data_IF_419628471201
#
_entry.id   IF_419628471201
#
_cell.length_a   1.000
_cell.length_b   1.000
_cell.length_c   1.000
_cell.angle_alpha   90.00
_cell.angle_beta   90.00
_cell.angle_gamma   90.00
#
_symmetry.space_group_name_H-M   'P 1'
#
loop_
_entity.id
_entity.type
_entity.pdbx_description
1 polymer ?
#
# COMPACT_ATOMS: atom_id res chain seq x y z
N UNK A 1 -17.15 -5.95 -23.48
CA UNK A 1 -16.57 -7.53 -23.29
C UNK A 1 -15.68 -7.65 -22.32
N UNK A 2 -14.96 -6.21 -21.72
CA UNK A 2 -13.65 -6.58 -20.33
C UNK A 2 -14.73 -6.60 -19.11
N UNK A 3 -15.49 -6.35 -19.01
CA UNK A 3 -16.50 -5.99 -17.69
C UNK A 3 -16.57 -7.62 -17.12
N UNK A 4 -17.23 -8.52 -18.06
CA UNK A 4 -17.76 -10.17 -17.92
C UNK A 4 -16.49 -10.84 -17.36
N UNK A 5 -15.13 -10.50 -17.90
CA UNK A 5 -14.13 -11.26 -17.83
C UNK A 5 -13.44 -10.78 -16.50
N UNK A 6 -13.41 -9.49 -16.11
CA UNK A 6 -13.29 -9.15 -15.21
C UNK A 6 -14.58 -9.38 -13.52
N UNK A 7 -15.78 -9.53 -13.65
CA UNK A 7 -16.50 -10.47 -12.75
C UNK A 7 -16.22 -11.30 -12.78
N UNK A 8 -15.86 -12.26 -13.87
CA UNK A 8 -15.87 -13.91 -13.77
C UNK A 8 -14.61 -13.79 -12.47
N UNK A 9 -13.57 -13.13 -13.02
CA UNK A 9 -12.39 -13.33 -12.38
C UNK A 9 -11.88 -13.02 -10.86
N UNK A 10 -13.02 -11.87 -10.38
CA UNK A 10 -13.03 -11.36 -8.83
C UNK A 10 -13.97 -12.41 -8.49
N UNK A 11 -15.07 -13.00 -9.36
CA UNK A 11 -15.67 -13.99 -8.34
C UNK A 11 -14.73 -14.61 -7.97
N UNK A 12 -14.06 -15.58 -8.43
CA UNK A 12 -12.89 -16.45 -8.34
C UNK A 12 -11.98 -16.09 -7.40
N UNK A 13 -11.30 -15.14 -7.34
CA UNK A 13 -10.36 -14.50 -6.69
C UNK A 13 -10.44 -13.87 -4.95
N UNK A 14 -11.93 -13.29 -5.33
CA UNK A 14 -12.83 -12.32 -4.56
C UNK A 14 -12.14 -13.09 -2.91
N UNK A 15 -12.72 -14.56 -2.86
CA UNK A 15 -12.31 -14.96 -1.63
C UNK A 15 -10.84 -15.41 -0.89
N UNK A 16 -10.28 -15.19 -2.05
CA UNK A 16 -8.81 -15.16 -1.62
C UNK A 16 -8.36 -13.69 -0.96
N UNK A 17 -8.54 -12.43 -1.82
CA UNK A 17 -8.15 -11.18 -1.46
C UNK A 17 -9.44 -10.53 -0.27
N UNK A 18 -10.13 -11.07 0.34
CA UNK A 18 -10.89 -10.85 1.01
C UNK A 18 -10.60 -11.60 2.70
N UNK A 19 -10.72 -12.56 2.40
CA UNK A 19 -10.05 -13.30 3.75
C UNK A 19 -8.33 -13.61 3.83
N UNK A 20 -7.72 -14.04 3.11
CA UNK A 20 -6.17 -14.08 3.16
C UNK A 20 -5.27 -13.22 3.28
N UNK A 21 -5.74 -11.89 2.40
CA UNK A 21 -4.82 -10.74 2.27
C UNK A 21 -5.73 -9.71 2.85
N UNK A 22 -6.24 -9.97 3.93
CA UNK A 22 -6.89 -8.81 4.61
C UNK A 22 -5.77 -8.30 5.90
N UNK A 23 -4.91 -9.14 6.19
CA UNK A 23 -3.69 -8.99 7.42
C UNK A 23 -2.78 -8.20 5.90
N UNK A 24 -2.84 -8.51 4.94
CA UNK A 24 -1.41 -7.97 3.68
C UNK A 24 -2.51 -6.69 3.62
N UNK A 25 -3.32 -6.34 3.43
CA UNK A 25 -4.09 -5.00 3.00
C UNK A 25 -3.40 -4.03 4.23
N UNK A 26 -4.05 -4.81 5.82
CA UNK A 26 -3.28 -3.82 6.79
C UNK A 26 -1.84 -3.49 6.58
N UNK A 27 -1.09 -4.57 6.50
CA UNK A 27 0.28 -4.40 6.57
C UNK A 27 0.83 -3.81 5.75
N UNK A 28 0.22 -3.62 4.30
CA UNK A 28 0.55 -2.96 3.53
C UNK A 28 -0.09 -1.21 3.57
N UNK A 29 -1.26 -0.82 4.11
CA UNK A 29 -1.71 0.40 4.72
C UNK A 29 -0.42 0.94 5.73
N UNK A 30 0.12 0.07 6.83
CA UNK A 30 0.62 0.05 7.66
C UNK A 30 1.93 0.68 7.32
N UNK A 31 2.59 -0.21 6.49
CA UNK A 31 3.75 0.25 5.72
C UNK A 31 4.06 1.24 4.83
N UNK A 32 2.82 1.62 4.16
CA UNK A 32 2.92 2.78 3.14
C UNK A 32 2.57 4.07 4.23
N UNK A 33 2.28 3.79 5.57
CA UNK A 33 1.98 4.96 6.58
C UNK A 33 3.09 5.24 7.29
N UNK A 34 4.00 3.86 7.34
CA UNK A 34 4.99 4.59 8.46
C UNK A 34 5.77 5.31 7.32
N UNK A 35 5.96 4.37 5.93
CA UNK A 35 7.29 5.18 4.95
C UNK A 35 6.93 6.38 4.84
N UNK A 36 5.20 6.92 4.53
CA UNK A 36 5.20 8.34 4.55
C UNK A 36 5.39 9.35 5.62
N UNK A 37 5.04 8.89 6.80
CA UNK A 37 5.55 9.31 8.23
C UNK A 37 7.48 9.70 8.12
N UNK A 38 8.09 8.68 7.40
CA UNK A 38 9.82 8.63 7.61
C UNK A 38 10.01 9.56 6.55
N UNK A 39 9.47 9.30 5.09
CA UNK A 39 9.68 9.92 4.29
C UNK A 39 9.23 11.63 4.17
N UNK A 40 8.20 11.88 4.85
CA UNK A 40 7.75 13.57 4.99
C UNK A 40 8.34 14.06 6.49
N UNK A 41 7.89 13.13 7.39
CA UNK A 41 8.10 13.70 8.75
C UNK A 41 9.88 13.37 9.17
N UNK A 42 10.93 12.57 8.26
CA UNK A 42 12.06 12.93 7.76
C UNK A 42 12.61 14.42 6.98
N UNK A 43 11.66 14.92 6.84
CA UNK A 43 11.68 16.28 6.15
C UNK A 43 12.24 17.43 7.32
N UNK A 44 11.53 17.07 8.24
CA UNK A 44 12.05 18.26 9.19
C UNK A 44 13.26 18.02 9.99
N UNK A 45 13.84 16.63 9.88
CA UNK A 45 15.82 15.83 10.64
C UNK A 45 16.67 16.13 9.87
N UNK A 46 16.45 16.18 8.40
CA UNK A 46 17.17 16.54 7.16
C UNK A 46 18.03 17.50 6.63
N UNK A 47 17.43 19.14 6.97
CA UNK A 47 17.78 20.32 7.09
C UNK A 47 19.21 20.37 7.51
N UNK A 48 20.15 19.89 7.46
CA UNK A 48 21.67 20.10 8.04
C UNK A 48 22.14 18.99 6.63
N UNK A 49 22.50 20.09 5.25
CA UNK A 49 23.04 19.31 4.43
C UNK A 49 23.77 20.76 4.61
N UNK A 50 25.08 20.68 4.74
CA UNK A 50 26.37 21.71 5.04
C UNK A 50 26.44 21.80 2.89
N UNK A 51 25.81 22.86 2.59
CA UNK A 51 26.59 22.90 1.32
C UNK A 51 28.10 22.94 1.67
N UNK A 52 28.87 22.48 0.18
CA UNK A 52 30.40 23.12 0.44
C UNK A 52 30.79 24.01 -0.25
#
# INVERSE_FOLDING_TARGET
MAGSAFASWWTRMSPYYTKVYQEVWVGMGLITLVSYKLAFGGKKAVDSKPAH
#
